data_IF_500175325957
#
_entry.id   IF_500175325957
#
_cell.length_a   1.000
_cell.length_b   1.000
_cell.length_c   1.000
_cell.angle_alpha   90.00
_cell.angle_beta   90.00
_cell.angle_gamma   90.00
#
_symmetry.space_group_name_H-M   'P 1'
#
loop_
_entity.id
_entity.type
_entity.pdbx_description
1 polymer ?
#
# COMPACT_ATOMS: atom_id res chain seq x y z
N UNK A 1 60.41 -32.83 36.66
CA UNK A 1 59.00 -33.76 37.16
C UNK A 1 58.26 -32.54 38.27
N UNK A 2 57.34 -32.00 38.12
CA UNK A 2 56.12 -32.08 39.02
C UNK A 2 56.69 -31.75 40.65
N UNK A 3 56.32 -30.36 41.20
CA UNK A 3 54.83 -29.78 41.21
C UNK A 3 54.62 -28.64 42.06
N UNK A 4 54.47 -27.19 41.78
CA UNK A 4 53.97 -26.11 42.54
C UNK A 4 52.87 -26.29 42.70
N UNK A 5 52.57 -25.99 43.60
CA UNK A 5 50.50 -26.60 44.35
C UNK A 5 50.72 -24.47 44.93
N UNK A 6 49.66 -24.22 44.39
CA UNK A 6 49.26 -22.66 44.17
C UNK A 6 48.08 -23.10 45.20
N UNK A 7 48.06 -22.41 46.27
CA UNK A 7 47.00 -22.06 46.75
C UNK A 7 45.91 -20.56 46.49
N UNK A 8 44.59 -21.21 46.24
CA UNK A 8 43.51 -19.99 45.97
C UNK A 8 42.97 -19.39 47.20
N UNK A 9 43.10 -18.16 47.40
CA UNK A 9 42.59 -17.48 48.16
C UNK A 9 40.92 -17.12 47.61
N UNK A 10 39.49 -17.72 48.25
CA UNK A 10 38.46 -17.37 47.86
C UNK A 10 37.70 -16.57 48.29
N UNK A 11 37.57 -15.06 47.52
CA UNK A 11 37.04 -14.17 47.34
C UNK A 11 35.86 -14.52 47.46
N UNK A 12 34.60 -14.21 48.40
CA UNK A 12 33.53 -14.17 48.55
C UNK A 12 33.13 -12.46 48.57
N UNK A 13 32.27 -12.06 47.42
CA UNK A 13 31.51 -11.26 46.91
C UNK A 13 30.07 -11.40 47.48
N UNK A 14 29.82 -10.73 48.65
CA UNK A 14 28.39 -10.71 48.79
C UNK A 14 27.29 -9.30 47.71
N UNK A 15 26.83 -10.01 47.14
CA UNK A 15 26.59 -8.70 45.95
C UNK A 15 25.05 -8.39 47.01
N UNK A 16 25.38 -6.53 47.56
CA UNK A 16 23.93 -6.20 47.94
C UNK A 16 23.19 -5.86 46.62
N UNK A 17 22.04 -6.65 46.65
CA UNK A 17 20.46 -6.01 46.23
C UNK A 17 19.98 -4.82 46.65
N UNK A 18 20.01 -3.60 46.17
CA UNK A 18 19.45 -2.72 46.54
C UNK A 18 17.96 -2.65 45.90
N UNK A 19 16.59 -2.83 46.82
CA UNK A 19 15.21 -2.67 46.35
C UNK A 19 15.23 -1.64 45.51
N UNK A 20 14.35 -1.71 44.22
CA UNK A 20 14.32 -0.53 43.60
C UNK A 20 12.70 -0.20 44.16
N UNK A 21 12.95 1.25 43.69
CA UNK A 21 11.44 1.73 44.60
C UNK A 21 10.07 1.40 43.03
N UNK A 22 9.10 1.32 44.00
CA UNK A 22 8.01 0.82 43.13
C UNK A 22 7.96 1.46 42.15
N UNK A 23 7.63 1.33 41.00
CA UNK A 23 7.58 1.93 39.50
C UNK A 23 5.62 2.26 39.51
N UNK A 24 5.57 3.48 39.80
CA UNK A 24 3.92 4.24 39.71
C UNK A 24 3.30 3.37 38.60
N UNK A 25 2.36 2.77 39.62
CA UNK A 25 1.45 2.20 38.20
C UNK A 25 0.78 3.68 36.96
N UNK A 26 1.20 3.85 35.78
CA UNK A 26 0.41 4.49 35.16
C UNK A 26 -1.10 4.47 35.20
N UNK A 27 -1.62 5.78 35.30
CA UNK A 27 -2.94 5.52 35.16
C UNK A 27 -3.22 4.65 33.87
N UNK A 28 -4.95 3.37 34.09
CA UNK A 28 -4.63 2.63 33.01
C UNK A 28 -5.33 4.03 31.98
N UNK A 29 -5.01 4.03 30.54
CA UNK A 29 -5.37 4.92 29.64
C UNK A 29 -7.05 4.38 29.05
N UNK A 30 -8.15 5.26 29.19
CA UNK A 30 -9.36 5.06 28.79
C UNK A 30 -9.24 3.80 27.56
N UNK A 31 -10.17 2.68 27.63
CA UNK A 31 -10.25 1.79 26.34
C UNK A 31 -10.08 2.61 24.75
N UNK A 32 -9.21 2.32 24.25
CA UNK A 32 -9.42 2.54 23.09
C UNK A 32 -10.29 1.94 22.07
N UNK A 33 -11.21 2.06 21.64
CA UNK A 33 -11.81 1.40 20.58
C UNK A 33 -11.93 1.14 19.65
N UNK A 34 -10.28 1.66 19.25
CA UNK A 34 -9.21 0.63 17.70
C UNK A 34 -8.62 -0.28 18.07
N UNK A 35 -8.77 -0.99 19.93
CA UNK A 35 -7.81 -2.15 20.00
C UNK A 35 -8.90 -3.08 20.34
N UNK A 36 -8.33 -4.75 20.02
CA UNK A 36 -8.72 -5.57 20.55
C UNK A 36 -8.78 -5.98 21.58
N UNK A 37 -9.62 -7.01 22.08
CA UNK A 37 -9.47 -7.52 23.47
C UNK A 37 -8.47 -8.71 22.92
N UNK A 38 -7.99 -9.60 21.67
CA UNK A 38 -7.27 -10.31 21.72
C UNK A 38 -5.75 -10.36 22.19
N UNK A 39 -5.22 -11.23 22.68
CA UNK A 39 -4.55 -11.09 23.85
C UNK A 39 -3.56 -11.76 22.20
N UNK A 40 -2.18 -10.76 22.38
CA UNK A 40 -0.62 -10.79 21.42
C UNK A 40 -0.19 -12.43 21.64
N UNK A 41 -0.20 -13.29 20.78
CA UNK A 41 0.57 -14.62 20.71
C UNK A 41 1.38 -14.34 19.91
N UNK A 42 2.87 -14.46 20.00
CA UNK A 42 4.12 -14.78 19.64
C UNK A 42 4.07 -16.04 18.65
N UNK A 43 3.81 -15.83 17.19
CA UNK A 43 4.25 -16.60 16.34
C UNK A 43 4.89 -16.50 15.80
N UNK A 44 6.23 -17.21 15.07
CA UNK A 44 7.44 -17.62 14.23
C UNK A 44 6.04 -17.30 12.85
N UNK A 45 6.25 -15.88 12.45
CA UNK A 45 5.80 -15.20 10.97
C UNK A 45 6.81 -15.60 10.18
N UNK A 46 6.43 -16.40 9.15
CA UNK A 46 7.15 -16.68 7.67
C UNK A 46 6.18 -16.28 6.32
N UNK A 47 6.91 -14.67 6.04
CA UNK A 47 5.88 -13.90 4.64
C UNK A 47 6.71 -14.35 3.46
N UNK A 48 5.28 -14.63 2.90
CA UNK A 48 5.87 -14.19 1.41
C UNK A 48 5.38 -13.12 0.88
N UNK A 49 6.03 -12.16 0.42
CA UNK A 49 5.54 -10.79 -0.26
C UNK A 49 5.86 -11.26 -1.77
N UNK A 50 4.61 -10.75 -2.28
CA UNK A 50 4.12 -10.89 -3.66
C UNK A 50 3.69 -9.87 -4.24
N UNK A 51 4.23 -8.93 -5.49
CA UNK A 51 3.30 -8.14 -6.32
C UNK A 51 2.15 -9.55 -7.05
N UNK A 52 1.38 -8.91 -7.46
CA UNK A 52 0.45 -9.92 -8.35
C UNK A 52 0.63 -10.11 -9.71
N UNK A 53 1.05 -8.17 -10.19
CA UNK A 53 0.96 -8.06 -11.29
C UNK A 53 2.16 -8.47 -11.70
N UNK A 54 3.51 -8.73 -11.33
CA UNK A 54 4.43 -10.14 -11.85
C UNK A 54 3.97 -11.22 -11.46
N UNK A 55 4.08 -11.55 -10.25
CA UNK A 55 4.12 -13.26 -10.17
C UNK A 55 3.40 -14.23 -11.13
N UNK A 56 2.15 -13.65 -11.44
CA UNK A 56 1.44 -14.68 -12.81
C UNK A 56 2.01 -14.32 -13.90
N UNK A 57 2.29 -13.67 -14.09
CA UNK A 57 2.85 -13.01 -15.46
C UNK A 57 3.30 -13.74 -16.65
N UNK A 58 2.87 -14.75 -17.15
CA UNK A 58 3.44 -15.46 -18.18
C UNK A 58 4.13 -14.58 -19.51
N UNK A 59 3.97 -13.57 -19.40
CA UNK A 59 4.53 -13.09 -21.08
C UNK A 59 5.91 -12.65 -20.43
N UNK A 60 7.01 -12.75 -21.91
CA UNK A 60 8.34 -12.50 -21.42
C UNK A 60 9.04 -11.32 -21.82
N UNK A 61 7.70 -10.69 -22.90
CA UNK A 61 8.10 -9.03 -23.39
C UNK A 61 8.23 -8.04 -22.06
N UNK A 62 9.59 -7.21 -22.16
CA UNK A 62 9.56 -6.17 -21.19
C UNK A 62 9.72 -5.11 -21.71
N UNK A 63 8.62 -4.42 -22.60
CA UNK A 63 8.86 -2.91 -23.80
C UNK A 63 8.57 -2.02 -22.47
N UNK A 64 9.73 -1.16 -22.85
CA UNK A 64 9.62 0.40 -21.99
C UNK A 64 8.55 1.02 -22.51
N UNK A 65 7.33 1.26 -21.45
CA UNK A 65 6.29 1.67 -21.32
C UNK A 65 5.14 1.06 -22.07
N UNK A 66 5.16 -0.50 -22.15
CA UNK A 66 4.66 -1.29 -23.28
C UNK A 66 3.05 -0.82 -22.39
N UNK A 67 2.01 -0.93 -23.39
CA UNK A 67 0.90 -1.80 -22.78
C UNK A 67 0.50 -3.29 -21.78
N UNK A 68 -0.90 -3.10 -21.48
CA UNK A 68 -1.03 -4.53 -20.61
C UNK A 68 -1.32 -5.56 -21.82
N UNK A 69 -1.66 -4.95 -22.71
CA UNK A 69 -1.76 -6.37 -23.25
C UNK A 69 -0.18 -6.79 -24.35
N UNK A 70 1.16 -6.03 -24.42
CA UNK A 70 1.93 -6.17 -25.02
C UNK A 70 2.95 -6.89 -23.69
N UNK A 71 3.00 -6.09 -22.86
CA UNK A 71 3.82 -6.78 -21.62
C UNK A 71 3.27 -7.67 -20.54
N UNK A 72 2.07 -8.12 -20.85
CA UNK A 72 0.89 -8.82 -20.29
C UNK A 72 0.46 -8.04 -18.37
N UNK A 73 0.09 -9.04 -17.29
CA UNK A 73 0.26 -8.54 -16.05
C UNK A 73 -0.65 -10.20 -15.41
N UNK A 74 0.28 -10.39 -14.12
CA UNK A 74 -0.49 -11.53 -13.59
C UNK A 74 -1.51 -10.75 -12.96
N UNK A 75 -2.41 -12.14 -12.66
CA UNK A 75 -3.95 -12.30 -12.16
C UNK A 75 -4.25 -13.37 -10.84
N UNK A 76 -5.00 -12.57 -10.41
CA UNK A 76 -5.65 -13.32 -9.35
C UNK A 76 -5.60 -14.56 -9.34
N UNK A 77 -6.14 -14.96 -10.60
CA UNK A 77 -6.43 -16.39 -11.04
C UNK A 77 -5.25 -17.20 -11.01
N UNK A 78 -4.08 -16.59 -11.42
CA UNK A 78 -2.48 -17.36 -11.68
C UNK A 78 -2.29 -17.58 -10.50
N UNK A 79 -2.50 -16.98 -9.04
CA UNK A 79 -2.01 -17.70 -8.36
C UNK A 79 -3.03 -18.52 -7.73
N UNK A 80 -2.48 -20.01 -8.37
CA UNK A 80 -3.55 -21.10 -7.96
C UNK A 80 -3.12 -22.10 -6.83
N UNK A 81 -3.47 -23.37 -6.87
CA UNK A 81 -3.62 -24.23 -5.80
C UNK A 81 -2.08 -24.46 -5.89
N UNK A 82 -1.43 -25.13 -6.71
CA UNK A 82 -0.21 -25.27 -7.25
C UNK A 82 0.87 -24.58 -6.56
N UNK A 83 0.89 -22.70 -7.22
CA UNK A 83 1.50 -21.89 -6.69
C UNK A 83 1.32 -21.75 -4.77
N UNK A 84 0.19 -22.29 -4.17
CA UNK A 84 0.06 -21.81 -2.78
C UNK A 84 0.40 -23.02 -1.90
N UNK A 85 0.33 -23.88 -2.61
CA UNK A 85 0.88 -25.33 -2.22
C UNK A 85 2.51 -25.41 -2.07
N UNK A 86 3.05 -24.78 -3.14
CA UNK A 86 4.41 -24.75 -3.37
C UNK A 86 5.11 -23.74 -2.19
N UNK A 87 4.41 -22.44 -2.08
CA UNK A 87 4.64 -21.31 -1.20
C UNK A 87 4.63 -21.78 0.13
N UNK A 88 3.38 -22.95 0.79
CA UNK A 88 3.34 -23.66 1.50
C UNK A 88 4.65 -24.23 2.16
N UNK A 89 5.19 -25.12 1.02
CA UNK A 89 6.04 -25.85 1.51
C UNK A 89 7.19 -25.42 1.85
N UNK A 90 7.85 -23.77 1.64
CA UNK A 90 8.68 -23.24 2.10
C UNK A 90 8.69 -22.95 3.49
N UNK A 91 7.69 -23.61 4.38
CA UNK A 91 7.16 -23.43 5.64
C UNK A 91 6.62 -21.92 6.24
N UNK A 92 6.28 -21.31 4.45
CA UNK A 92 5.35 -19.76 4.77
C UNK A 92 4.13 -19.93 5.45
N UNK A 93 3.84 -19.34 6.34
CA UNK A 93 2.49 -18.89 7.00
C UNK A 93 1.87 -17.59 6.92
N UNK A 94 2.54 -16.87 6.22
CA UNK A 94 1.58 -15.91 5.33
C UNK A 94 1.63 -15.19 4.17
N UNK A 95 1.17 -14.86 3.09
CA UNK A 95 1.22 -14.25 2.09
C UNK A 95 0.92 -12.84 1.82
N UNK A 96 2.04 -12.23 1.57
CA UNK A 96 1.22 -10.40 1.46
C UNK A 96 1.27 -10.01 0.18
N UNK A 97 -0.05 -9.74 -0.64
CA UNK A 97 -0.08 -9.27 -1.88
C UNK A 97 -0.10 -7.64 -1.75
N UNK A 98 1.07 -7.10 -2.35
CA UNK A 98 1.34 -6.24 -2.27
C UNK A 98 0.28 -5.77 -3.80
N UNK A 99 -0.31 -4.18 -3.58
CA UNK A 99 -0.61 -3.33 -4.82
C UNK A 99 -1.98 -4.18 -5.31
N UNK A 100 -2.96 -4.15 -4.54
CA UNK A 100 -4.00 -5.45 -4.67
C UNK A 100 -4.60 -3.81 -4.34
N UNK A 101 -4.91 -2.80 -3.59
CA UNK A 101 -6.21 -2.38 -4.27
C UNK A 101 -6.14 -1.01 -5.03
N UNK A 102 -7.13 -0.65 -5.71
CA UNK A 102 -7.37 0.33 -6.76
C UNK A 102 -6.50 1.35 -6.93
N UNK A 103 -5.47 1.20 -7.90
CA UNK A 103 -4.84 3.02 -7.78
C UNK A 103 -5.06 3.31 -9.05
N UNK A 104 -4.37 4.44 -9.37
CA UNK A 104 -4.61 5.37 -10.59
C UNK A 104 -3.42 4.85 -11.71
N UNK A 105 -3.82 4.53 -12.69
CA UNK A 105 -3.43 3.87 -13.98
C UNK A 105 -3.46 4.19 -15.60
N UNK A 106 -3.15 4.67 -16.46
CA UNK A 106 -3.10 5.03 -17.91
C UNK A 106 -4.24 4.00 -18.53
N UNK A 107 -4.38 2.72 -17.95
CA UNK A 107 -5.14 1.92 -18.85
C UNK A 107 -6.83 2.22 -18.15
N UNK A 108 -7.42 2.59 -19.52
CA UNK A 108 -9.09 2.32 -19.49
C UNK A 108 -9.85 1.10 -19.62
N UNK A 109 -10.78 0.80 -18.77
CA UNK A 109 -11.84 -0.27 -18.91
C UNK A 109 -13.20 0.38 -19.28
N UNK A 110 -13.76 0.36 -20.06
CA UNK A 110 -15.09 1.12 -20.53
C UNK A 110 -15.77 0.24 -20.35
N UNK A 111 -15.90 -1.42 -20.38
CA UNK A 111 -16.94 -2.23 -20.26
C UNK A 111 -17.08 -2.34 -18.55
N UNK A 112 -16.03 -2.19 -17.58
CA UNK A 112 -16.34 -1.52 -16.03
C UNK A 112 -16.26 -0.02 -15.76
N UNK A 113 -16.77 0.73 -16.90
CA UNK A 113 -16.97 2.12 -16.46
C UNK A 113 -15.74 2.88 -15.74
N UNK A 114 -14.59 2.32 -16.18
CA UNK A 114 -13.38 3.16 -15.79
C UNK A 114 -12.83 3.33 -16.77
N UNK A 115 -12.46 4.69 -16.65
CA UNK A 115 -11.95 5.80 -17.27
C UNK A 115 -10.25 5.74 -16.69
N UNK A 116 -9.34 5.85 -17.88
CA UNK A 116 -8.04 5.98 -17.69
C UNK A 116 -7.75 7.26 -16.49
N UNK A 117 -6.92 7.11 -15.74
CA UNK A 117 -6.36 8.14 -15.49
C UNK A 117 -5.88 9.57 -16.30
N UNK A 118 -5.51 10.57 -15.94
CA UNK A 118 -4.35 11.39 -16.34
C UNK A 118 -3.36 11.17 -16.38
N UNK A 119 -2.51 11.66 -17.45
CA UNK A 119 -1.22 11.21 -17.52
C UNK A 119 -0.38 12.15 -16.90
N UNK A 120 -1.06 13.50 -17.04
CA UNK A 120 0.05 14.45 -16.00
C UNK A 120 0.34 14.17 -15.12
N UNK A 121 -0.51 12.97 -13.99
CA UNK A 121 -0.39 13.20 -12.57
C UNK A 121 0.07 11.56 -12.22
N UNK A 122 0.33 10.78 -12.81
CA UNK A 122 -0.17 8.93 -13.23
C UNK A 122 1.49 8.92 -13.48
N UNK A 123 2.34 7.99 -12.93
CA UNK A 123 3.95 7.22 -12.77
C UNK A 123 4.07 5.97 -13.81
N UNK A 124 3.72 6.64 -15.05
CA UNK A 124 3.70 5.60 -16.01
C UNK A 124 2.39 4.73 -16.47
N UNK A 125 2.26 4.07 -17.54
CA UNK A 125 1.38 3.55 -17.71
C UNK A 125 0.19 2.45 -16.67
N UNK A 126 0.90 1.78 -15.98
CA UNK A 126 0.39 0.68 -14.87
C UNK A 126 0.44 1.37 -13.17
N UNK A 127 0.97 2.85 -13.44
CA UNK A 127 0.60 3.38 -12.03
C UNK A 127 1.91 2.61 -11.08
N UNK A 128 1.63 3.62 -10.38
CA UNK A 128 2.42 3.14 -8.54
C UNK A 128 1.07 2.45 -8.12
N UNK A 129 0.99 0.75 -7.39
CA UNK A 129 0.38 0.25 -6.56
C UNK A 129 0.66 1.11 -5.05
N UNK A 130 0.79 2.19 -5.35
CA UNK A 130 0.74 2.88 -3.97
C UNK A 130 -0.11 4.43 -3.75
N UNK A 131 -0.69 4.73 -5.07
CA UNK A 131 -1.28 5.72 -5.78
C UNK A 131 -2.23 5.36 -5.95
N UNK A 132 -2.92 5.00 -4.66
CA UNK A 132 -4.76 4.72 -4.42
C UNK A 132 -5.78 5.67 -4.97
N UNK A 133 -6.62 5.16 -5.62
CA UNK A 133 -8.08 5.83 -6.45
C UNK A 133 -9.14 5.47 -5.93
N UNK A 134 -9.40 4.02 -5.33
CA UNK A 134 -10.47 3.81 -4.42
C UNK A 134 -9.94 2.61 -3.61
N UNK A 135 -10.51 3.28 -2.42
CA UNK A 135 -9.99 1.99 -1.05
C UNK A 135 -11.24 0.77 -1.35
N UNK A 136 -12.21 0.98 -1.79
CA UNK A 136 -12.90 0.37 -1.94
C UNK A 136 -13.28 -0.94 -2.94
N UNK A 137 -12.45 -0.84 -3.56
CA UNK A 137 -11.79 -1.93 -4.70
C UNK A 137 -10.31 -2.09 -4.89
N UNK A 138 -10.82 -3.28 -5.73
CA UNK A 138 -9.17 -4.17 -6.35
C UNK A 138 -9.21 -3.21 -7.29
N UNK A 139 -7.79 -3.81 -7.92
CA UNK A 139 -6.90 -2.95 -9.13
C UNK A 139 -7.71 -3.79 -10.22
N UNK A 140 -8.14 -3.19 -11.55
CA UNK A 140 -8.40 -3.97 -12.42
C UNK A 140 -7.93 -4.98 -13.63
N UNK A 141 -6.36 -4.16 -13.74
CA UNK A 141 -5.27 -5.21 -13.91
C UNK A 141 -5.25 -6.48 -13.34
N UNK A 142 -5.35 -6.43 -12.54
CA UNK A 142 -5.55 -8.08 -11.54
C UNK A 142 -6.22 -8.93 -12.25
N UNK A 143 -7.42 -8.39 -12.61
CA UNK A 143 -8.52 -9.15 -12.69
C UNK A 143 -8.77 -10.03 -14.18
N UNK A 144 -9.29 -11.20 -14.34
CA UNK A 144 -9.23 -11.37 -15.70
C UNK A 144 -10.31 -10.97 -16.07
N UNK A 145 -11.95 -10.59 -15.38
CA UNK A 145 -12.80 -9.47 -15.73
C UNK A 145 -12.65 -8.75 -14.96
N UNK A 146 -12.51 -7.07 -14.86
CA UNK A 146 -12.94 -5.89 -14.64
C UNK A 146 -13.82 -5.88 -13.81
N UNK A 147 -14.46 -6.14 -14.49
CA UNK A 147 -16.09 -5.97 -13.62
C UNK A 147 -16.45 -6.96 -13.08
N UNK A 148 -15.84 -8.31 -12.21
CA UNK A 148 -15.91 -8.93 -11.36
C UNK A 148 -14.80 -9.06 -10.40
N UNK A 149 -13.82 -8.69 -10.35
CA UNK A 149 -12.53 -7.84 -9.68
C UNK A 149 -12.52 -8.39 -8.29
N UNK A 150 -13.22 -7.81 -7.75
CA UNK A 150 -13.82 -7.78 -6.16
C UNK A 150 -13.61 -9.80 -5.91
N UNK A 151 -14.82 -10.29 -6.65
CA UNK A 151 -15.43 -11.30 -6.53
C UNK A 151 -13.72 -12.58 -6.92
N UNK A 152 -12.86 -11.91 -7.57
CA UNK A 152 -11.96 -12.59 -8.37
C UNK A 152 -10.89 -12.76 -6.84
N UNK A 153 -10.48 -10.99 -6.25
CA UNK A 153 -9.56 -10.95 -5.44
C UNK A 153 -10.35 -11.92 -4.05
N UNK A 154 -11.88 -11.81 -3.77
CA UNK A 154 -12.13 -12.66 -2.88
C UNK A 154 -12.21 -14.45 -2.66
N UNK A 155 -12.17 -14.55 -4.13
CA UNK A 155 -11.57 -16.13 -4.44
C UNK A 155 -10.46 -16.38 -4.27
N UNK A 156 -9.47 -15.36 -4.53
CA UNK A 156 -7.81 -15.90 -4.19
C UNK A 156 -7.90 -15.53 -2.49
N UNK A 157 -7.99 -15.06 -1.91
CA UNK A 157 -8.25 -15.05 -0.57
C UNK A 157 -9.02 -16.08 0.66
N UNK A 158 -9.69 -16.57 -0.65
CA UNK A 158 -10.43 -18.22 -0.13
C UNK A 158 -10.02 -19.22 0.08
N UNK A 159 -9.07 -19.06 -1.40
CA UNK A 159 -8.12 -19.88 -2.17
C UNK A 159 -6.84 -20.07 -0.97
N UNK A 160 -6.33 -19.00 -0.55
CA UNK A 160 -5.27 -18.79 0.29
C UNK A 160 -5.54 -19.35 1.62
N UNK A 161 -6.58 -19.11 2.24
CA UNK A 161 -6.97 -20.01 3.56
C UNK A 161 -7.42 -21.51 3.20
N UNK A 162 -8.11 -21.68 2.17
CA UNK A 162 -7.39 -23.25 1.79
C UNK A 162 -6.80 -24.19 1.91
N UNK A 163 -5.28 -23.42 1.69
CA UNK A 163 -3.91 -23.46 2.13
C UNK A 163 -3.38 -23.37 3.75
N UNK A 164 -4.00 -23.25 4.29
CA UNK A 164 -3.55 -22.89 6.04
C UNK A 164 -2.35 -21.54 5.63
N UNK A 165 -2.72 -20.88 4.58
CA UNK A 165 -1.79 -19.53 4.36
C UNK A 165 -2.71 -18.57 5.40
N UNK A 166 -2.38 -17.24 5.78
CA UNK A 166 -2.74 -16.08 5.88
C UNK A 166 -2.55 -15.24 4.29
N UNK A 167 -3.60 -14.15 4.97
CA UNK A 167 -3.34 -12.78 3.81
C UNK A 167 -3.14 -11.56 4.46
N UNK A 168 -2.12 -10.98 3.69
CA UNK A 168 -1.89 -9.61 4.26
C UNK A 168 -1.82 -9.16 3.05
N UNK A 169 -2.47 -7.79 3.23
CA UNK A 169 -2.47 -6.34 1.97
C UNK A 169 -1.97 -5.16 2.59
N UNK A 170 -1.60 -4.67 1.64
CA UNK A 170 -1.45 -2.98 1.60
C UNK A 170 -2.44 -1.93 2.06
N UNK A 171 -2.18 -1.20 3.21
CA UNK A 171 -2.79 -0.17 3.68
C UNK A 171 -2.41 1.06 3.54
N UNK A 172 -2.68 2.23 2.53
CA UNK A 172 -2.04 3.39 2.85
C UNK A 172 -2.82 4.23 3.27
N UNK A 173 -3.10 4.58 4.48
CA UNK A 173 -3.74 5.69 4.94
C UNK A 173 -2.82 7.41 4.91
N UNK A 174 -2.25 7.19 4.30
CA UNK A 174 -0.74 8.72 4.03
C UNK A 174 -1.12 9.65 3.67
N UNK A 175 -1.95 8.83 2.25
CA UNK A 175 -2.25 9.40 0.58
C UNK A 175 -2.66 8.53 -0.05
N UNK A 176 -3.50 9.19 -1.12
CA UNK A 176 -4.01 8.59 -2.42
C UNK A 176 -3.45 9.36 -3.49
N UNK A 177 -4.10 8.89 -4.55
CA UNK A 177 -3.70 9.27 -6.20
C UNK A 177 -4.29 11.40 -5.89
N UNK A 178 -3.75 11.76 -7.00
CA UNK A 178 -4.48 12.91 -6.64
C UNK A 178 -6.07 13.13 -7.47
N UNK A 179 -6.19 12.05 -8.39
CA UNK A 179 -7.39 11.56 -8.91
C UNK A 179 -8.77 10.91 -8.16
N UNK A 180 -8.43 10.75 -6.90
CA UNK A 180 -8.98 9.61 -5.69
C UNK A 180 -10.40 10.28 -5.97
N UNK A 181 -11.27 9.01 -5.85
CA UNK A 181 -12.66 9.37 -6.20
C UNK A 181 -12.97 7.27 -5.70
N UNK A 182 -13.52 7.06 -4.90
CA UNK A 182 -14.22 5.92 -4.49
C UNK A 182 -15.63 5.67 -5.77
N UNK A 183 -15.72 4.83 -6.24
CA UNK A 183 -17.09 4.39 -6.82
C UNK A 183 -17.68 3.21 -6.60
N UNK A 184 -17.35 2.69 -5.19
CA UNK A 184 -17.10 1.55 -5.02
C UNK A 184 -17.61 1.98 -3.01
N UNK A 185 -17.45 3.15 -2.84
CA UNK A 185 -17.62 3.49 -1.36
C UNK A 185 -18.95 3.22 -1.06
N UNK A 186 -19.36 2.28 0.79
CA UNK A 186 -20.15 2.22 0.69
C UNK A 186 -21.46 3.29 1.05
N UNK A 187 -22.80 3.03 1.04
CA UNK A 187 -23.73 3.79 1.32
C UNK A 187 -23.39 4.88 2.99
N UNK A 188 -23.46 6.46 2.76
CA UNK A 188 -23.05 7.08 3.78
C UNK A 188 -21.50 7.17 4.06
N UNK A 189 -20.84 6.80 3.46
CA UNK A 189 -19.02 7.05 3.32
C UNK A 189 -18.96 8.16 2.64
N UNK A 190 -18.39 8.56 3.31
CA UNK A 190 -17.76 10.27 2.69
C UNK A 190 -16.04 9.82 2.20
N UNK A 191 -15.98 10.53 0.85
CA UNK A 191 -14.43 10.71 -0.03
C UNK A 191 -13.67 11.60 1.16
N UNK A 192 -12.38 11.09 0.79
CA UNK A 192 -11.67 11.90 1.60
C UNK A 192 -11.29 13.08 0.58
N UNK A 193 -11.32 14.18 1.27
CA UNK A 193 -10.75 15.30 0.90
C UNK A 193 -12.72 16.32 0.43
N UNK A 194 -13.46 15.43 0.77
CA UNK A 194 -14.45 15.76 0.14
C UNK A 194 -15.46 17.00 1.26
N UNK A 195 -15.22 16.82 2.77
CA UNK A 195 -15.45 17.63 3.85
C UNK A 195 -14.44 18.70 4.57
N UNK A 196 -13.70 18.76 3.55
CA UNK A 196 -12.40 19.61 4.03
C UNK A 196 -12.26 20.94 4.08
N UNK A 197 -11.89 21.89 4.84
CA UNK A 197 -12.07 23.45 4.32
C UNK A 197 -11.22 23.93 3.61
N UNK A 198 -11.31 23.97 2.21
CA UNK A 198 -10.51 24.22 1.41
C UNK A 198 -9.59 25.83 1.37
N UNK A 199 -9.88 26.16 2.55
CA UNK A 199 -9.74 27.85 2.52
C UNK A 199 -8.25 27.97 3.51
N UNK A 200 -8.12 26.73 3.74
CA UNK A 200 -6.75 26.61 5.27
C UNK A 200 -5.56 25.83 4.34
N UNK A 201 -4.83 26.27 4.47
CA UNK A 201 -3.27 25.65 4.31
C UNK A 201 -3.75 24.66 5.62
N UNK A 202 -3.83 24.25 6.60
CA UNK A 202 -3.81 23.10 7.19
C UNK A 202 -5.37 22.88 7.90
N UNK A 203 -5.91 21.91 8.55
CA UNK A 203 -7.12 22.17 9.39
C UNK A 203 -6.87 20.57 10.22
N UNK A 204 -6.98 20.57 11.80
CA UNK A 204 -7.18 18.99 12.08
C UNK A 204 -7.79 17.75 12.06
N UNK A 205 -8.65 18.46 11.00
CA UNK A 205 -9.92 17.54 10.80
C UNK A 205 -10.27 17.51 8.92
N UNK A 206 -8.99 18.35 8.39
CA UNK A 206 -8.80 18.14 7.23
C UNK A 206 -8.31 16.64 6.78
N UNK A 207 -8.69 15.82 5.55
CA UNK A 207 -7.76 14.97 4.46
C UNK A 207 -6.54 15.28 4.50
N UNK A 208 -6.58 16.13 3.56
CA UNK A 208 -5.57 17.34 2.94
C UNK A 208 -4.83 18.50 3.47
N UNK A 209 -3.54 18.66 3.35
CA UNK A 209 -3.19 20.14 3.52
C UNK A 209 -3.30 21.10 1.95
N UNK A 210 -3.52 21.96 1.71
CA UNK A 210 -3.70 22.57 0.77
C UNK A 210 -2.91 23.84 0.65
N UNK A 211 -2.70 24.33 -0.48
CA UNK A 211 -2.53 25.57 -0.99
C UNK A 211 -3.62 26.86 -1.68
N UNK A 212 -4.17 27.33 -0.55
CA UNK A 212 -5.17 27.80 -0.81
C UNK A 212 -5.04 28.78 -1.56
N UNK A 213 -6.37 29.32 -2.44
CA UNK A 213 -6.21 30.16 -4.13
C UNK A 213 -5.08 29.42 -4.85
N UNK A 214 -4.51 29.13 -5.18
CA UNK A 214 -3.38 28.55 -5.89
C UNK A 214 -4.33 27.39 -6.85
N UNK A 215 -4.03 27.23 -8.01
CA UNK A 215 -4.38 25.74 -8.76
C UNK A 215 -3.23 25.16 -9.25
N UNK A 216 -3.23 23.51 -9.25
CA UNK A 216 -2.11 22.80 -9.60
C UNK A 216 -1.72 23.08 -10.69
N UNK A 217 -0.43 23.11 -10.86
CA UNK A 217 0.43 23.32 -11.87
C UNK A 217 1.16 21.92 -12.29
N UNK A 218 0.93 21.31 -13.54
CA UNK A 218 1.53 20.36 -13.81
C UNK A 218 3.02 20.29 -14.41
N UNK A 219 3.96 19.88 -13.26
CA UNK A 219 5.56 19.66 -13.23
C UNK A 219 6.04 20.11 -15.05
N UNK A 220 6.79 20.90 -14.96
CA UNK A 220 7.54 21.17 -16.28
C UNK A 220 8.16 19.97 -16.70
N UNK A 221 8.14 19.63 -17.94
CA UNK A 221 8.97 18.67 -18.36
C UNK A 221 8.12 16.89 -17.64
N UNK A 222 7.33 17.02 -17.42
CA UNK A 222 7.18 15.57 -16.91
C UNK A 222 6.61 14.82 -18.15
N UNK A 223 7.37 13.73 -18.30
CA UNK A 223 7.24 12.81 -19.43
C UNK A 223 6.81 11.60 -19.49
N UNK A 224 5.81 11.06 -18.34
CA UNK A 224 5.64 9.91 -17.79
C UNK A 224 5.63 8.70 -19.06
N UNK A 225 5.38 8.83 -20.12
CA UNK A 225 5.48 7.87 -21.42
C UNK A 225 6.67 7.99 -21.88
N UNK A 226 7.92 9.29 -21.72
CA UNK A 226 8.73 9.54 -22.79
C UNK A 226 8.38 10.10 -23.95
N UNK A 227 8.45 9.78 -25.20
CA UNK A 227 8.03 9.94 -26.75
C UNK A 227 6.94 9.77 -26.91
N UNK A 228 6.39 8.57 -26.12
CA UNK A 228 4.86 7.72 -27.06
C UNK A 228 3.47 8.78 -26.03
N UNK A 229 2.79 9.15 -26.85
CA UNK A 229 1.39 9.62 -26.57
C UNK A 229 0.97 8.90 -25.18
N UNK A 230 0.69 10.06 -23.94
CA UNK A 230 -0.08 8.96 -22.95
C UNK A 230 -1.64 9.76 -22.89
N UNK A 231 -2.33 9.14 -22.17
CA UNK A 231 -3.92 10.04 -22.31
C UNK A 231 -4.09 11.00 -21.31
N UNK A 232 -4.66 11.98 -22.09
CA UNK A 232 -4.76 13.44 -21.57
C UNK A 232 -3.50 14.23 -21.00
N UNK A 233 -2.21 13.62 -21.82
CA UNK A 233 -1.15 14.06 -21.47
C UNK A 233 -0.67 15.98 -22.31
N UNK A 234 -1.47 16.93 -21.40
CA UNK A 234 -1.95 18.13 -22.14
C UNK A 234 -1.45 18.99 -21.34
N UNK A 235 -0.93 19.12 -20.67
CA UNK A 235 0.25 19.47 -19.43
C UNK A 235 -1.11 20.53 -18.69
N UNK A 236 -2.38 19.91 -18.58
CA UNK A 236 -3.42 20.28 -17.42
C UNK A 236 -3.68 19.47 -16.55
N UNK A 237 -4.16 19.64 -15.29
CA UNK A 237 -4.67 18.73 -14.42
C UNK A 237 -5.51 19.87 -13.60
N UNK A 238 -6.91 19.56 -13.95
CA UNK A 238 -7.47 20.26 -12.92
C UNK A 238 -7.95 20.35 -11.31
N UNK A 239 -6.91 21.06 -10.40
CA UNK A 239 -7.35 20.93 -9.09
C UNK A 239 -6.91 22.69 -8.67
N UNK A 240 -7.78 22.57 -7.89
CA UNK A 240 -7.94 23.85 -6.83
C UNK A 240 -8.80 23.95 -6.09
N UNK A 241 -8.23 24.45 -4.50
CA UNK A 241 -6.93 24.84 -4.18
C UNK A 241 -6.25 23.56 -4.85
N UNK A 242 -4.72 23.65 -4.80
CA UNK A 242 -3.48 22.84 -4.66
C UNK A 242 -3.72 21.62 -4.02
N UNK A 243 -3.17 20.50 -3.84
CA UNK A 243 -2.94 19.43 -2.58
C UNK A 243 -1.48 18.95 -2.64
N UNK A 244 -0.98 19.86 -1.31
CA UNK A 244 0.65 19.34 -1.12
C UNK A 244 0.62 17.68 -1.90
N UNK A 245 2.25 18.09 -2.42
CA UNK A 245 2.49 16.43 -2.80
C UNK A 245 3.65 15.77 -1.38
N UNK A 246 3.65 14.76 -2.00
CA UNK A 246 4.38 13.88 -0.63
C UNK A 246 5.76 14.21 -0.68
N UNK A 247 6.92 14.09 0.33
CA UNK A 247 8.08 14.74 0.36
C UNK A 247 7.88 15.86 1.34
N UNK A 248 6.85 16.56 1.86
CA UNK A 248 6.63 17.67 2.45
C UNK A 248 7.06 18.92 1.64
N UNK A 249 6.16 18.62 0.10
CA UNK A 249 6.10 19.57 -0.77
C UNK A 249 4.75 19.93 -0.66
N UNK A 250 4.63 21.67 -0.13
CA UNK A 250 3.87 22.73 0.47
C UNK A 250 3.72 23.29 -1.00
N UNK A 251 3.94 23.10 -2.10
CA UNK A 251 3.68 23.71 -3.84
C UNK A 251 2.53 23.14 -4.70
N UNK A 252 1.98 24.54 -5.30
CA UNK A 252 0.97 24.60 -6.25
C UNK A 252 1.75 23.73 -7.64
N UNK A 253 3.34 24.54 -7.62
CA UNK A 253 4.12 23.87 -8.92
C UNK A 253 4.92 23.05 -8.43
N UNK A 254 5.10 21.74 -7.65
CA UNK A 254 6.00 20.37 -7.53
C UNK A 254 6.28 20.09 -8.71
N UNK A 255 7.48 19.84 -8.64
CA UNK A 255 9.55 19.48 -9.40
C UNK A 255 9.05 17.73 -9.65
N UNK A 256 9.10 16.90 -10.61
CA UNK A 256 9.71 16.20 -11.05
C UNK A 256 10.80 15.25 -10.28
#
# INVERSE_FOLDING_TARGET
MKNLTLAASLLALTAFTLPFPPVARTPAFAPDPNTTDEQPVDNKLVIYQMLPRLFGNKVALNKTYGTIQENGCGKFNDISDVALAKIKELGVSHVWYTGVIEHATMTAYPAAHLPADDADVVKGRAGSPYAIRDYYNVDPDLATSPQTRMAEFEALVKRTHAHELKVIIDFIPNHVARSYKSTSKPAGVIDLGAQDDHTKAFAPNNNFYYVPGQPFVVPAGYQPLGPLPAPREDGKYYELPAKATGNDVFSAAPSV
#
